data_IF_506474404176
#
_entry.id   IF_506474404176
#
_cell.length_a   1.000
_cell.length_b   1.000
_cell.length_c   1.000
_cell.angle_alpha   90.00
_cell.angle_beta   90.00
_cell.angle_gamma   90.00
#
_symmetry.space_group_name_H-M   'P 1'
#
loop_
_entity.id
_entity.type
_entity.pdbx_description
1 polymer ?
#
# COMPACT_ATOMS: atom_id res chain seq x y z
N UNK A 1 53.98 6.01 -42.70
CA UNK A 1 54.53 5.91 -41.85
C UNK A 1 53.99 6.16 -40.08
N UNK A 2 53.45 5.00 -39.64
CA UNK A 2 52.70 4.98 -38.72
C UNK A 2 52.99 5.84 -37.17
N UNK A 3 52.48 6.50 -36.56
CA UNK A 3 52.50 7.13 -34.84
C UNK A 3 51.49 6.38 -34.40
N UNK A 4 51.71 5.65 -33.43
CA UNK A 4 51.38 4.90 -32.52
C UNK A 4 51.16 5.95 -31.60
N UNK A 5 50.29 6.56 -30.62
CA UNK A 5 50.08 6.71 -28.82
C UNK A 5 48.58 6.17 -28.30
N UNK A 6 48.31 5.50 -28.23
CA UNK A 6 48.28 5.04 -26.89
C UNK A 6 46.45 5.53 -26.19
N UNK A 7 45.84 4.57 -26.42
CA UNK A 7 44.75 4.87 -25.76
C UNK A 7 44.29 4.51 -24.11
N UNK A 8 44.35 6.04 -23.06
CA UNK A 8 44.02 5.53 -21.53
C UNK A 8 42.86 5.55 -21.53
N UNK A 9 42.23 3.81 -21.31
CA UNK A 9 40.83 3.56 -20.95
C UNK A 9 41.13 3.99 -18.86
N UNK A 10 40.48 4.56 -18.76
CA UNK A 10 40.07 4.88 -17.31
C UNK A 10 38.73 4.20 -17.06
N UNK A 11 38.90 3.08 -16.43
CA UNK A 11 37.63 2.86 -15.65
C UNK A 11 37.12 3.18 -14.61
N UNK A 12 36.30 3.71 -14.37
CA UNK A 12 35.33 4.13 -13.07
C UNK A 12 34.53 2.88 -12.59
N UNK A 13 35.41 2.63 -11.14
CA UNK A 13 34.43 1.65 -10.63
C UNK A 13 33.33 2.63 -9.69
N UNK A 14 32.14 2.63 -9.71
CA UNK A 14 31.01 3.33 -9.05
C UNK A 14 30.58 2.55 -7.80
N UNK A 15 31.33 2.74 -6.97
CA UNK A 15 30.61 1.65 -5.74
C UNK A 15 29.26 1.94 -5.22
N UNK A 16 28.04 1.15 -5.69
CA UNK A 16 27.19 1.32 -5.29
C UNK A 16 26.63 1.23 -3.54
N UNK A 17 26.69 2.15 -3.01
CA UNK A 17 26.17 1.83 -1.39
C UNK A 17 24.85 1.02 -1.26
N UNK A 18 24.51 -0.33 -0.90
CA UNK A 18 23.14 -0.55 -0.27
C UNK A 18 22.81 0.01 0.57
N UNK A 19 21.49 0.46 0.52
CA UNK A 19 20.64 1.01 1.82
C UNK A 19 20.16 -0.31 2.02
N UNK A 20 20.47 -0.92 2.98
CA UNK A 20 19.62 -1.97 4.18
C UNK A 20 19.02 -1.06 5.18
N UNK A 21 17.62 -1.08 4.67
CA UNK A 21 17.02 -0.64 5.74
C UNK A 21 15.83 -1.53 6.06
N UNK A 22 16.65 -1.44 8.19
CA UNK A 22 16.02 -2.54 8.61
C UNK A 22 14.32 -1.74 8.98
N UNK A 23 13.59 -2.84 8.76
CA UNK A 23 11.78 -2.40 9.04
C UNK A 23 11.96 -2.91 10.42
N UNK A 24 12.05 -2.11 10.93
CA UNK A 24 11.47 -1.94 12.41
C UNK A 24 10.27 -2.40 13.11
N UNK A 25 9.14 -3.40 13.28
CA UNK A 25 8.13 -3.83 13.53
C UNK A 25 7.99 -3.17 15.08
N UNK A 26 7.33 -2.13 15.31
CA UNK A 26 6.67 -1.63 16.13
C UNK A 26 6.04 -2.80 17.13
N UNK A 27 5.63 -2.34 18.66
CA UNK A 27 4.89 -3.47 19.22
C UNK A 27 3.83 -3.35 19.14
N UNK A 28 3.09 -4.72 18.89
CA UNK A 28 1.73 -4.93 18.35
C UNK A 28 0.95 -5.00 19.54
N UNK A 29 -0.41 -4.53 19.71
CA UNK A 29 -1.44 -3.62 20.58
C UNK A 29 -2.22 -4.97 20.40
N UNK A 30 -3.01 -5.33 21.74
CA UNK A 30 -3.80 -6.34 21.98
C UNK A 30 -5.03 -6.61 21.36
N UNK A 31 -5.04 -7.88 20.64
CA UNK A 31 -5.99 -8.33 20.03
C UNK A 31 -7.40 -8.63 20.79
N UNK A 32 -8.06 -7.32 20.21
CA UNK A 32 -9.39 -7.52 19.99
C UNK A 32 -10.14 -8.09 18.93
N UNK A 33 -11.05 -9.13 19.05
CA UNK A 33 -11.21 -10.45 18.23
C UNK A 33 -11.54 -9.06 16.76
N UNK A 34 -10.18 -9.25 16.03
CA UNK A 34 -10.35 -8.26 14.84
C UNK A 34 -11.38 -8.48 13.93
N UNK A 35 -12.11 -8.24 13.89
CA UNK A 35 -13.99 -8.63 12.96
C UNK A 35 -12.34 -8.08 11.24
N UNK A 36 -12.84 -9.21 10.61
CA UNK A 36 -12.52 -9.18 8.99
C UNK A 36 -13.10 -8.47 8.48
N UNK A 37 -12.84 -7.34 7.12
CA UNK A 37 -13.51 -6.53 6.65
C UNK A 37 -13.56 -4.97 6.55
N UNK A 38 -14.05 -4.33 6.36
CA UNK A 38 -14.07 -3.06 6.67
C UNK A 38 -15.54 -2.82 8.13
N UNK A 39 -14.47 -2.16 8.70
CA UNK A 39 -15.04 -1.49 10.45
C UNK A 39 -14.75 0.03 10.83
N UNK A 40 -15.81 0.56 11.44
CA UNK A 40 -14.84 1.83 11.71
C UNK A 40 -14.98 2.50 13.46
N UNK A 41 -13.75 2.54 13.44
CA UNK A 41 -13.06 2.93 15.11
C UNK A 41 -13.68 4.58 15.34
N UNK A 42 -13.40 4.75 16.13
CA UNK A 42 -13.82 6.62 16.97
C UNK A 42 -13.70 7.57 16.04
N UNK A 43 -12.66 7.65 15.52
CA UNK A 43 -11.63 8.40 14.89
C UNK A 43 -11.33 7.92 12.74
N UNK A 44 -11.53 6.60 12.67
CA UNK A 44 -10.96 6.11 11.36
C UNK A 44 -11.53 4.65 10.90
N UNK A 45 -11.90 4.87 9.96
CA UNK A 45 -12.42 3.76 9.23
C UNK A 45 -11.34 2.89 8.48
N UNK A 46 -11.45 2.05 8.68
CA UNK A 46 -10.24 0.50 8.68
C UNK A 46 -10.86 -0.52 7.85
N UNK A 47 -10.22 -1.10 6.97
CA UNK A 47 -10.41 -2.28 6.45
C UNK A 47 -9.34 -3.27 6.83
N UNK A 48 -9.35 -4.66 7.89
CA UNK A 48 -9.05 -5.91 8.36
C UNK A 48 -9.17 -6.67 6.80
N UNK A 49 -7.99 -7.20 6.58
CA UNK A 49 -7.47 -8.04 5.21
C UNK A 49 -6.96 -9.16 5.90
N UNK A 50 -7.83 -9.92 6.13
CA UNK A 50 -7.70 -11.42 7.00
C UNK A 50 -7.05 -13.16 6.12
N UNK A 51 -6.61 -12.35 5.18
CA UNK A 51 -6.19 -13.50 3.70
C UNK A 51 -4.59 -13.07 4.07
N UNK A 52 -3.84 -13.80 3.14
CA UNK A 52 -2.41 -13.41 3.14
C UNK A 52 -1.76 -13.17 1.69
N UNK A 53 -2.54 -12.76 0.96
CA UNK A 53 -2.54 -11.46 -0.36
C UNK A 53 -3.07 -10.42 -0.41
N UNK A 54 -2.70 -9.21 -1.18
CA UNK A 54 -3.07 -8.09 -1.41
C UNK A 54 -4.56 -8.48 -2.08
N UNK A 55 -5.17 -7.61 -1.70
CA UNK A 55 -6.53 -7.68 -2.34
C UNK A 55 -7.46 -6.05 -2.78
N UNK A 56 -7.84 -5.86 -4.03
CA UNK A 56 -8.49 -4.60 -4.52
C UNK A 56 -9.76 -4.29 -3.39
N UNK A 57 -10.07 -3.67 -2.97
CA UNK A 57 -11.44 -3.18 -2.35
C UNK A 57 -12.22 -1.88 -2.91
N UNK A 58 -13.40 -2.26 -3.41
CA UNK A 58 -13.62 -0.38 -3.59
C UNK A 58 -13.82 -0.05 -2.33
N UNK A 59 -14.29 1.72 -1.92
CA UNK A 59 -13.97 2.17 -0.47
C UNK A 59 -15.61 2.88 -1.06
N UNK A 60 -16.56 3.47 -0.22
CA UNK A 60 -17.53 4.16 -0.57
C UNK A 60 -17.48 5.20 0.18
N UNK A 61 -17.49 6.86 -0.76
CA UNK A 61 -17.10 7.62 0.52
C UNK A 61 -18.11 8.49 -0.04
N UNK A 62 -18.71 9.24 1.57
CA UNK A 62 -19.25 10.15 2.13
C UNK A 62 -19.54 11.29 0.80
N UNK A 63 -20.80 12.06 0.43
CA UNK A 63 -20.75 13.55 -0.28
C UNK A 63 -21.22 13.27 -1.71
N UNK A 64 -21.42 12.29 -2.50
CA UNK A 64 -22.00 12.43 -3.25
C UNK A 64 -22.52 11.47 -4.25
N UNK A 65 -22.41 10.26 -3.93
CA UNK A 65 -22.47 8.93 -4.94
C UNK A 65 -21.25 8.57 -5.43
N UNK A 66 -20.89 7.70 -6.72
CA UNK A 66 -19.61 7.46 -7.32
C UNK A 66 -18.72 8.14 -7.73
N UNK A 67 -18.89 9.72 -7.68
CA UNK A 67 -17.62 10.37 -8.22
C UNK A 67 -16.53 10.59 -7.27
N UNK A 68 -16.92 10.01 -5.95
CA UNK A 68 -15.90 10.15 -4.66
C UNK A 68 -15.68 8.90 -4.54
N UNK A 69 -16.20 7.75 -4.90
CA UNK A 69 -15.48 6.26 -4.60
C UNK A 69 -14.35 6.12 -5.03
N UNK A 70 -13.53 5.18 -4.87
CA UNK A 70 -12.06 4.90 -5.31
C UNK A 70 -11.77 3.25 -4.57
N UNK A 71 -10.88 2.95 -5.51
CA UNK A 71 -10.75 1.65 -5.02
C UNK A 71 -8.59 1.96 -4.22
N UNK A 72 -9.10 0.62 -3.55
CA UNK A 72 -7.07 0.43 -2.18
C UNK A 72 -7.35 -1.05 -2.62
N UNK A 73 -5.66 -0.87 -2.82
CA UNK A 73 -4.94 -2.30 -2.41
C UNK A 73 -4.88 -2.35 -0.98
N UNK A 74 -5.28 -3.26 -0.80
CA UNK A 74 -5.16 -3.37 0.81
C UNK A 74 -4.09 -4.48 1.17
N UNK A 75 -3.50 -4.38 2.14
CA UNK A 75 -2.53 -5.50 2.62
C UNK A 75 -2.96 -6.27 3.39
N UNK A 76 -2.50 -7.90 3.70
CA UNK A 76 -2.83 -8.65 5.19
C UNK A 76 -2.56 -7.76 6.64
N UNK A 77 -3.88 -7.78 7.18
CA UNK A 77 -3.85 -7.39 8.71
C UNK A 77 -4.79 -5.56 8.07
N UNK A 78 -4.45 -4.79 9.20
CA UNK A 78 -5.00 -3.70 8.86
C UNK A 78 -4.70 -2.59 7.98
N UNK A 79 -5.70 -1.83 7.04
CA UNK A 79 -5.53 -0.74 6.52
C UNK A 79 -6.59 0.43 7.14
N UNK A 80 -5.61 1.79 7.29
CA UNK A 80 -6.98 2.60 7.46
C UNK A 80 -7.04 3.07 5.59
N UNK A 81 -8.48 3.48 5.99
CA UNK A 81 -9.28 3.94 4.46
C UNK A 81 -9.61 5.65 4.84
N UNK A 82 -9.58 5.93 5.72
CA UNK A 82 -9.75 7.47 5.99
C UNK A 82 -10.58 7.73 7.29
N UNK A 83 -11.15 9.33 7.56
CA UNK A 83 -11.76 9.53 8.74
C UNK A 83 -13.60 8.57 8.91
N UNK A 84 -13.79 8.53 9.90
CA UNK A 84 -14.90 7.47 10.47
C UNK A 84 -15.91 7.94 10.06
N UNK A 85 -16.45 9.05 9.19
CA UNK A 85 -17.48 10.12 9.04
C UNK A 85 -17.33 10.21 7.09
N UNK A 86 -16.62 10.02 6.45
CA UNK A 86 -15.90 10.25 5.34
C UNK A 86 -16.11 8.69 4.33
N UNK A 87 -15.39 7.72 5.11
CA UNK A 87 -15.94 6.56 4.57
C UNK A 87 -17.38 5.65 5.04
N UNK A 88 -18.25 5.38 4.23
CA UNK A 88 -19.41 5.02 4.39
C UNK A 88 -19.23 3.41 4.56
N UNK A 89 -18.63 2.70 3.35
CA UNK A 89 -18.42 1.44 3.49
C UNK A 89 -17.18 1.00 2.47
N UNK A 90 -16.39 -0.22 2.96
CA UNK A 90 -15.69 -0.58 1.66
C UNK A 90 -15.70 -2.00 2.01
N UNK A 91 -15.49 -3.02 0.70
CA UNK A 91 -15.71 -4.08 0.27
C UNK A 91 -14.40 -4.69 -0.77
N UNK A 92 -14.73 -5.92 -0.91
CA UNK A 92 -13.82 -6.85 -1.40
C UNK A 92 -13.85 -6.90 -2.81
N UNK A 93 -13.34 -6.74 -3.95
CA UNK A 93 -13.71 -6.38 -5.60
C UNK A 93 -13.07 -7.94 -5.83
N UNK A 94 -14.37 -9.54 -6.27
CA UNK A 94 -14.05 -10.48 -6.49
C UNK A 94 -13.14 -10.53 -7.98
N UNK A 95 -13.67 -9.46 -8.75
CA UNK A 95 -13.20 -9.37 -10.25
C UNK A 95 -12.00 -8.75 -10.55
N UNK A 96 -11.49 -8.45 -9.29
CA UNK A 96 -9.89 -7.79 -9.57
C UNK A 96 -10.28 -6.13 -10.18
N UNK A 97 -11.45 -5.46 -10.86
CA UNK A 97 -11.75 -4.53 -11.73
C UNK A 97 -12.32 -3.52 -10.68
N UNK A 98 -11.77 -2.24 -10.93
CA UNK A 98 -12.70 -1.15 -10.14
C UNK A 98 -13.26 -0.69 -10.58
N UNK A 99 -14.95 -0.64 -10.86
CA UNK A 99 -15.44 0.43 -11.68
C UNK A 99 -16.33 1.62 -10.62
N UNK A 100 -15.56 3.10 -11.01
CA UNK A 100 -16.81 3.75 -9.85
C UNK A 100 -17.52 4.20 -10.49
#
# INVERSE_FOLDING_TARGET
MLRRMLTVTASVVVAVAGFVGTAQAGPASPSSVQTCGFYVSSATAWYNHCGTTNVLVRVDVAGGGSGNDYCAIVHPGLNPLGASGQILNAYYLSTGRCNI
#
